data_IF_836469081449
#
_entry.id   IF_836469081449
#
_cell.length_a   1.000
_cell.length_b   1.000
_cell.length_c   1.000
_cell.angle_alpha   90.00
_cell.angle_beta   90.00
_cell.angle_gamma   90.00
#
_symmetry.space_group_name_H-M   'P 1'
#
loop_
_entity.id
_entity.type
_entity.pdbx_description
1 polymer ?
#
# COMPACT_ATOMS: atom_id res chain seq x y z
N UNK A 1 -11.90 -11.22 -0.40
CA UNK A 1 -11.08 -11.25 -1.33
C UNK A 1 -10.42 -12.73 -1.67
N UNK A 2 -9.37 -13.27 -0.70
CA UNK A 2 -8.52 -13.77 -1.64
C UNK A 2 -8.82 -15.29 -2.33
N UNK A 3 -10.45 -15.71 -1.91
CA UNK A 3 -10.94 -16.56 -2.13
C UNK A 3 -11.77 -16.59 -3.24
N UNK A 4 -12.59 -15.52 -3.66
CA UNK A 4 -13.49 -16.33 -4.88
C UNK A 4 -13.49 -14.30 -5.27
N UNK A 5 -12.50 -13.49 -5.14
CA UNK A 5 -12.46 -12.41 -6.26
C UNK A 5 -11.68 -12.07 -7.48
N UNK A 6 -12.73 -12.06 -8.97
CA UNK A 6 -11.96 -12.19 -10.28
C UNK A 6 -10.47 -11.24 -9.53
N UNK A 7 -9.61 -11.58 -10.56
CA UNK A 7 -7.98 -10.68 -10.63
C UNK A 7 -8.38 -9.91 -12.11
N UNK A 8 -9.40 -9.38 -11.84
CA UNK A 8 -10.00 -8.33 -13.01
C UNK A 8 -10.04 -6.94 -12.80
N UNK A 9 -9.88 -5.64 -13.65
CA UNK A 9 -10.34 -4.46 -12.99
C UNK A 9 -11.40 -3.71 -12.55
N UNK A 10 -12.31 -4.33 -12.74
CA UNK A 10 -13.94 -4.23 -11.85
C UNK A 10 -14.11 -4.93 -10.90
N UNK A 11 -13.99 -6.59 -10.70
CA UNK A 11 -14.30 -7.06 -9.39
C UNK A 11 -13.34 -6.50 -8.63
N UNK A 12 -12.06 -6.23 -9.14
CA UNK A 12 -11.11 -5.22 -7.55
C UNK A 12 -11.79 -4.52 -6.98
N UNK A 13 -12.05 -3.46 -8.36
CA UNK A 13 -12.86 -1.87 -7.29
C UNK A 13 -13.85 -2.44 -6.74
N UNK A 14 -15.19 -3.71 -7.08
CA UNK A 14 -16.42 -3.51 -6.74
C UNK A 14 -15.68 -4.13 -5.43
N UNK A 15 -14.50 -5.02 -4.94
CA UNK A 15 -14.24 -5.45 -3.06
C UNK A 15 -13.34 -4.66 -2.67
N UNK A 16 -13.76 -2.96 -3.24
CA UNK A 16 -12.81 -1.88 -2.68
C UNK A 16 -11.45 -1.84 -2.76
N UNK A 17 -10.90 -2.37 -3.68
CA UNK A 17 -9.20 -2.41 -3.91
C UNK A 17 -8.95 -2.27 -5.25
N UNK A 18 -7.99 -2.20 -5.92
CA UNK A 18 -8.07 -2.16 -7.25
C UNK A 18 -6.68 -3.11 -8.36
N UNK A 19 -6.97 -3.14 -9.31
CA UNK A 19 -5.88 -4.02 -9.73
C UNK A 19 -5.00 -2.56 -10.64
N UNK A 20 -3.67 -2.52 -10.01
CA UNK A 20 -2.62 -2.24 -10.47
C UNK A 20 -2.14 -2.46 -11.84
N UNK A 21 -1.04 -2.89 -11.38
CA UNK A 21 0.35 -3.71 -12.21
C UNK A 21 -0.33 -5.09 -12.23
N UNK A 22 -0.76 -5.49 -11.98
CA UNK A 22 -1.43 -7.10 -11.55
C UNK A 22 -0.19 -7.89 -10.86
N UNK A 23 0.82 -6.89 -10.23
CA UNK A 23 1.82 -7.27 -9.20
C UNK A 23 1.32 -7.95 -7.73
N UNK A 24 0.52 -9.22 -7.26
CA UNK A 24 -0.04 -9.90 -6.39
C UNK A 24 1.08 -10.02 -5.19
N UNK A 25 1.00 -9.91 -3.88
CA UNK A 25 1.71 -9.68 -3.15
C UNK A 25 1.39 -10.41 -2.01
N UNK A 26 1.67 -11.39 -1.61
CA UNK A 26 1.08 -12.13 -1.03
C UNK A 26 1.74 -12.10 0.50
N UNK A 27 0.59 -12.22 1.83
CA UNK A 27 1.41 -11.98 3.07
C UNK A 27 0.90 -12.94 3.88
N UNK A 28 1.61 -14.08 4.18
CA UNK A 28 1.30 -15.01 5.18
C UNK A 28 1.25 -14.92 6.22
N UNK A 29 0.52 -15.96 7.76
CA UNK A 29 0.49 -15.44 9.26
C UNK A 29 1.79 -15.10 9.85
N UNK A 30 3.11 -15.45 9.57
CA UNK A 30 4.12 -15.43 10.26
C UNK A 30 4.66 -14.06 9.82
N UNK A 31 4.15 -13.19 8.55
CA UNK A 31 4.05 -11.52 8.25
C UNK A 31 4.10 -10.58 8.96
N UNK A 32 4.40 -9.63 9.95
CA UNK A 32 4.13 -8.39 10.53
C UNK A 32 3.40 -7.44 9.34
N UNK A 33 2.45 -7.59 8.87
CA UNK A 33 1.38 -6.66 7.91
C UNK A 33 1.91 -5.15 8.76
N UNK A 34 1.92 -4.70 9.56
CA UNK A 34 2.02 -3.51 10.06
C UNK A 34 3.57 -3.29 9.52
N UNK A 35 3.95 -3.61 9.90
CA UNK A 35 5.64 -3.62 9.39
C UNK A 35 6.03 -3.48 8.05
N UNK A 36 5.11 -4.89 7.36
CA UNK A 36 5.32 -4.74 6.08
C UNK A 36 4.77 -3.42 5.05
N UNK A 37 3.17 -2.91 6.12
CA UNK A 37 2.72 -1.49 4.87
C UNK A 37 3.73 -0.28 5.59
N UNK A 38 4.45 -0.32 6.96
CA UNK A 38 4.93 0.55 7.05
C UNK A 38 6.41 0.49 6.04
N UNK A 39 7.12 -0.38 6.01
CA UNK A 39 8.29 -0.43 4.42
C UNK A 39 7.53 -0.01 3.05
N UNK A 40 6.58 0.25 2.53
CA UNK A 40 5.67 0.24 1.89
C UNK A 40 5.77 1.95 1.77
N UNK A 41 5.35 2.36 3.17
CA UNK A 41 5.28 3.88 3.32
C UNK A 41 6.56 4.55 3.08
N UNK A 42 7.74 4.13 3.95
CA UNK A 42 8.98 4.38 3.32
C UNK A 42 9.73 4.67 2.32
N UNK A 43 9.00 3.68 1.30
CA UNK A 43 8.63 2.97 -0.14
C UNK A 43 8.47 4.56 -1.06
N UNK A 44 6.89 5.28 -0.51
CA UNK A 44 6.48 5.74 -1.27
C UNK A 44 7.22 7.62 -0.69
N UNK A 45 7.35 7.67 0.44
CA UNK A 45 8.23 8.66 0.91
C UNK A 45 9.59 8.42 0.51
N UNK A 46 10.10 7.42 -0.22
CA UNK A 46 11.63 7.96 -0.59
C UNK A 46 11.32 8.09 -2.56
N UNK A 47 10.47 7.34 -3.05
CA UNK A 47 10.17 7.66 -4.27
C UNK A 47 8.99 9.19 -4.36
N UNK A 48 8.72 9.48 -3.78
CA UNK A 48 7.78 10.85 -3.98
C UNK A 48 8.92 11.59 -4.79
N UNK A 49 8.22 12.64 -5.80
CA UNK A 49 8.89 13.41 -6.70
C UNK A 49 8.84 14.48 -6.15
N UNK A 50 8.12 14.60 -4.81
CA UNK A 50 7.67 15.92 -4.05
C UNK A 50 7.31 17.27 -4.18
N UNK A 51 6.65 17.20 -5.59
CA UNK A 51 6.03 18.09 -6.40
C UNK A 51 4.88 18.87 -5.77
N UNK A 52 4.05 17.86 -5.39
CA UNK A 52 2.85 18.33 -4.81
C UNK A 52 2.51 18.14 -2.80
N UNK A 53 2.88 19.25 -2.38
CA UNK A 53 2.92 19.75 -0.61
C UNK A 53 1.73 18.37 -0.32
N UNK A 54 0.57 18.05 -0.80
CA UNK A 54 0.14 16.68 0.26
C UNK A 54 0.72 15.41 0.10
N UNK A 55 1.47 15.38 -1.08
CA UNK A 55 2.54 13.74 -1.23
C UNK A 55 3.72 14.02 -0.63
N UNK A 56 4.73 15.16 -0.66
CA UNK A 56 5.80 15.55 -0.10
C UNK A 56 5.53 15.33 1.37
N UNK A 57 4.92 15.93 2.17
CA UNK A 57 4.94 16.47 3.45
C UNK A 57 4.07 14.64 3.91
N UNK A 58 2.81 14.77 3.22
CA UNK A 58 2.01 13.79 3.81
C UNK A 58 2.47 12.37 3.81
N UNK A 59 3.56 11.72 2.54
CA UNK A 59 4.12 10.59 2.73
C UNK A 59 5.18 10.75 3.84
N UNK A 60 5.72 12.16 4.16
CA UNK A 60 6.84 11.66 5.57
C UNK A 60 5.96 11.17 6.79
N UNK A 61 5.11 11.89 7.12
CA UNK A 61 3.93 12.33 8.37
C UNK A 61 3.41 10.41 8.08
N UNK A 62 2.91 9.71 7.17
CA UNK A 62 2.35 8.36 7.38
C UNK A 62 3.59 7.30 7.19
N UNK A 63 5.18 7.57 6.58
CA UNK A 63 5.77 6.70 7.33
C UNK A 63 6.40 6.81 8.87
N UNK A 64 6.37 8.43 9.38
CA UNK A 64 6.74 8.59 10.65
C UNK A 64 5.55 8.04 11.91
N UNK A 65 4.37 7.98 10.99
CA UNK A 65 3.44 7.33 11.70
C UNK A 65 2.84 6.01 11.55
N UNK A 66 3.35 5.00 10.95
CA UNK A 66 2.90 3.68 10.44
C UNK A 66 4.22 3.07 11.54
N UNK A 67 5.64 3.62 11.55
CA UNK A 67 6.35 3.08 12.68
C UNK A 67 6.58 3.34 14.08
N UNK A 68 4.86 4.01 14.84
CA UNK A 68 5.00 4.19 15.54
C UNK A 68 3.69 3.09 16.26
N UNK A 69 3.71 1.93 15.57
CA UNK A 69 2.68 1.01 15.31
C UNK A 69 3.60 -0.48 15.94
#
# INVERSE_FOLDING_TARGET
VCNDVMMDFDGLIAAQTGLGTAAVIVMNKQCDVVKAIARLCTFYKHESCGQCTPCREGCNWMDTMMWRF
#
